data_IF_474679329884
#
_entry.id   IF_474679329884
#
_cell.length_a   1.000
_cell.length_b   1.000
_cell.length_c   1.000
_cell.angle_alpha   90.00
_cell.angle_beta   90.00
_cell.angle_gamma   90.00
#
_symmetry.space_group_name_H-M   'P 1'
#
loop_
_entity.id
_entity.type
_entity.pdbx_description
1 polymer ?
#
# COMPACT_ATOMS: atom_id res chain seq x y z
N UNK A 1 22.29 9.36 -0.01
CA UNK A 1 21.74 9.50 -0.82
C UNK A 1 22.01 8.79 -1.67
N UNK A 2 21.06 7.80 -2.48
CA UNK A 2 21.22 6.90 -3.65
C UNK A 2 19.36 7.15 -4.59
N UNK A 3 19.61 8.16 -4.91
CA UNK A 3 18.19 8.62 -5.89
C UNK A 3 18.72 8.72 -7.51
N UNK A 4 19.77 8.08 -7.85
CA UNK A 4 20.02 7.64 -9.59
C UNK A 4 19.59 7.15 -9.94
N UNK A 5 18.41 6.83 -10.36
CA UNK A 5 17.93 5.70 -11.42
C UNK A 5 19.26 5.14 -12.27
N UNK A 6 19.66 4.00 -12.15
CA UNK A 6 20.54 3.73 -12.99
C UNK A 6 20.43 3.31 -14.39
N UNK A 7 21.47 3.99 -15.37
CA UNK A 7 21.27 4.21 -16.22
C UNK A 7 21.00 3.06 -17.45
N UNK A 8 21.42 1.79 -17.04
CA UNK A 8 21.11 0.91 -17.13
C UNK A 8 19.92 0.09 -17.09
N UNK A 9 18.84 0.55 -15.94
CA UNK A 9 18.01 -0.26 -15.53
C UNK A 9 16.41 -0.11 -16.37
N UNK A 10 15.82 -0.71 -17.33
CA UNK A 10 15.27 -0.93 -18.46
C UNK A 10 13.79 0.17 -17.40
N UNK A 11 13.11 1.06 -18.68
CA UNK A 11 12.21 1.96 -17.85
C UNK A 11 10.78 1.09 -17.70
N UNK A 12 10.62 0.08 -17.89
CA UNK A 12 9.17 -0.79 -17.83
C UNK A 12 9.40 -1.79 -17.10
N UNK A 13 10.34 -1.40 -16.16
CA UNK A 13 10.69 -2.42 -14.95
C UNK A 13 10.57 -1.27 -13.51
N UNK A 14 10.35 0.06 -13.61
CA UNK A 14 10.28 1.36 -12.46
C UNK A 14 8.84 1.34 -12.85
N UNK A 15 8.27 2.08 -11.17
CA UNK A 15 6.87 3.06 -11.87
C UNK A 15 7.36 3.72 -10.81
N UNK A 16 6.85 5.21 -11.15
CA UNK A 16 7.24 6.52 -10.91
C UNK A 16 6.24 6.82 -9.91
N UNK A 17 6.33 6.72 -8.61
CA UNK A 17 5.29 7.53 -7.67
C UNK A 17 4.75 9.31 -7.94
N UNK A 18 3.67 9.60 -7.28
CA UNK A 18 3.40 11.02 -7.18
C UNK A 18 4.21 11.67 -7.27
N UNK A 19 5.02 11.97 -6.83
CA UNK A 19 6.63 12.62 -6.67
C UNK A 19 7.22 11.78 -7.69
N UNK A 20 7.80 12.81 -9.04
CA UNK A 20 8.71 12.00 -10.07
C UNK A 20 10.02 11.98 -9.54
N UNK A 21 10.87 12.60 -8.56
CA UNK A 21 11.80 11.89 -7.90
C UNK A 21 11.77 10.73 -7.28
N UNK A 22 10.74 10.00 -7.11
CA UNK A 22 10.74 8.65 -6.50
C UNK A 22 10.41 7.88 -7.36
N UNK A 23 10.63 7.11 -6.68
CA UNK A 23 10.25 5.63 -7.95
C UNK A 23 10.70 4.53 -7.13
N UNK A 24 9.89 3.20 -7.62
CA UNK A 24 10.07 1.92 -6.98
C UNK A 24 10.31 0.98 -8.53
N UNK A 25 10.53 -0.27 -7.46
CA UNK A 25 10.46 -1.79 -8.55
C UNK A 25 9.10 -1.68 -9.25
N UNK A 26 8.31 -2.24 -9.97
CA UNK A 26 7.34 -2.24 -11.00
C UNK A 26 6.36 -3.58 -9.84
N UNK A 27 7.20 -4.46 -9.42
CA UNK A 27 6.89 -5.73 -8.53
C UNK A 27 6.75 -5.20 -7.36
N UNK A 28 6.83 -4.00 -6.91
CA UNK A 28 6.63 -3.33 -5.78
C UNK A 28 5.04 -2.76 -5.97
N UNK A 29 5.02 -2.45 -6.74
CA UNK A 29 3.17 -1.56 -7.11
C UNK A 29 2.13 -3.09 -6.44
N UNK A 30 1.17 -2.06 -5.62
CA UNK A 30 -0.21 -2.63 -5.29
C UNK A 30 -0.16 -4.32 -4.70
N UNK A 31 1.11 -3.89 -3.96
CA UNK A 31 1.36 -4.84 -2.59
C UNK A 31 1.08 -4.76 -1.67
N UNK A 32 0.39 -3.21 -1.28
CA UNK A 32 -0.45 -3.06 0.12
C UNK A 32 0.34 -2.09 0.87
N UNK A 33 1.68 -2.23 0.69
CA UNK A 33 2.84 -1.18 1.19
C UNK A 33 3.17 0.15 0.62
N UNK A 34 3.23 0.66 1.55
CA UNK A 34 3.51 2.08 1.10
C UNK A 34 5.31 2.02 0.65
N UNK A 35 5.52 1.76 -0.55
CA UNK A 35 6.82 2.15 -0.86
C UNK A 35 6.95 3.28 -1.44
N UNK A 36 6.18 4.19 -2.17
CA UNK A 36 6.58 5.60 -2.69
C UNK A 36 6.34 6.63 -1.62
N UNK A 37 5.59 6.20 -0.29
CA UNK A 37 5.57 7.18 0.98
C UNK A 37 4.67 8.28 0.76
N UNK A 38 3.76 8.39 -0.42
CA UNK A 38 2.41 9.12 -0.28
C UNK A 38 1.17 8.11 -1.39
N UNK A 39 1.85 6.83 -0.68
CA UNK A 39 0.43 5.36 -1.34
C UNK A 39 0.42 5.66 -3.28
N UNK A 40 1.03 6.28 -3.71
CA UNK A 40 0.79 6.65 -5.14
C UNK A 40 0.68 5.24 -5.94
N UNK A 41 1.55 4.31 -5.48
CA UNK A 41 1.95 2.77 -5.97
C UNK A 41 0.88 1.54 -5.55
N UNK A 42 -0.21 2.44 -4.51
CA UNK A 42 -1.55 1.42 -3.98
C UNK A 42 -2.48 1.95 -4.36
N UNK A 43 -2.93 3.20 -4.14
CA UNK A 43 -3.87 4.27 -4.78
C UNK A 43 -4.16 5.39 -5.72
N UNK A 44 -4.88 5.42 -6.64
CA UNK A 44 -4.65 6.20 -7.73
C UNK A 44 -5.27 5.51 -8.99
N UNK A 45 -5.24 6.50 -9.58
CA UNK A 45 -5.68 6.28 -11.37
C UNK A 45 -5.27 5.13 -11.74
N UNK A 46 -3.32 5.80 -12.02
CA UNK A 46 -2.65 5.40 -12.19
C UNK A 46 -1.84 3.94 -11.84
N UNK A 47 -2.25 3.55 -10.02
CA UNK A 47 -1.91 2.24 -10.14
C UNK A 47 -2.85 0.97 -10.69
N UNK A 48 -4.11 1.26 -11.00
CA UNK A 48 -5.18 0.45 -11.33
C UNK A 48 -5.08 -1.05 -10.57
N UNK A 49 -4.37 -0.95 -9.12
CA UNK A 49 -4.68 -2.19 -8.34
C UNK A 49 -5.68 -2.72 -8.23
N UNK A 50 -5.45 -3.84 -8.14
CA UNK A 50 -6.81 -5.00 -7.75
C UNK A 50 -7.50 -4.67 -6.48
N UNK A 51 -9.00 -4.85 -6.04
CA UNK A 51 -9.37 -4.72 -4.72
C UNK A 51 -8.02 -5.37 -3.96
N UNK A 52 -8.71 -5.44 -2.94
CA UNK A 52 -8.14 -5.91 -1.81
C UNK A 52 -7.80 -7.44 -1.54
N UNK A 53 -7.15 -8.26 -1.12
CA UNK A 53 -7.40 -10.04 -1.67
C UNK A 53 -8.11 -10.07 -0.01
N UNK A 54 -8.72 -11.80 0.09
CA UNK A 54 -9.05 -12.15 1.20
C UNK A 54 -8.43 -12.01 2.79
N UNK A 55 -7.63 -11.85 2.96
CA UNK A 55 -6.49 -11.91 3.95
C UNK A 55 -6.36 -10.44 4.22
N UNK A 56 -6.95 -9.59 3.22
CA UNK A 56 -6.75 -8.29 3.73
C UNK A 56 -8.02 -7.42 3.84
N UNK A 57 -7.86 -6.34 4.54
CA UNK A 57 -9.19 -5.78 5.22
C UNK A 57 -9.35 -4.29 4.59
N UNK A 58 -10.26 -4.16 3.53
CA UNK A 58 -10.07 -2.50 2.97
C UNK A 58 -10.46 -1.68 3.96
N UNK A 59 -9.83 -0.53 4.04
CA UNK A 59 -9.67 0.80 4.92
C UNK A 59 -9.15 1.73 4.67
N UNK A 60 -8.97 2.79 5.46
CA UNK A 60 -8.19 3.50 4.98
C UNK A 60 -7.41 3.69 6.63
N UNK A 61 -5.88 3.16 6.37
CA UNK A 61 -5.41 3.08 7.68
C UNK A 61 -4.54 4.05 7.83
N UNK A 62 -4.70 3.66 9.24
CA UNK A 62 -4.00 5.26 10.05
C UNK A 62 -2.02 4.52 10.11
N UNK A 63 -1.88 3.28 10.00
CA UNK A 63 -0.62 3.14 9.97
C UNK A 63 0.23 3.81 8.88
N UNK A 64 1.42 4.07 8.49
CA UNK A 64 1.57 5.43 7.59
C UNK A 64 2.41 4.30 6.06
N UNK A 65 2.72 2.50 6.52
CA UNK A 65 3.18 1.72 6.15
C UNK A 65 2.17 0.87 5.29
N UNK A 66 1.02 1.02 5.12
CA UNK A 66 -0.17 0.48 4.61
C UNK A 66 -1.07 1.34 3.76
N UNK A 67 -1.53 1.29 2.69
CA UNK A 67 -2.16 1.97 1.73
C UNK A 67 -3.84 0.96 1.24
N UNK A 68 -4.86 1.78 1.76
CA UNK A 68 -6.26 1.54 1.41
C UNK A 68 -6.77 -0.17 1.92
N UNK A 69 -5.45 -1.03 2.23
CA UNK A 69 -5.69 -2.37 2.82
C UNK A 69 -4.80 -2.51 4.26
N UNK A 70 -5.33 -3.04 5.30
CA UNK A 70 -4.52 -3.49 6.36
C UNK A 70 -4.57 -4.96 6.23
N UNK A 71 -3.18 -6.02 7.07
CA UNK A 71 -3.48 -7.34 7.12
C UNK A 71 -4.54 -7.77 8.22
N UNK A 72 -5.44 -9.05 8.52
CA UNK A 72 -6.27 -8.96 8.91
C UNK A 72 -6.32 -9.79 10.29
N UNK A 73 -4.95 -9.76 10.26
CA UNK A 73 -3.87 -10.55 11.95
C UNK A 73 -4.18 -9.55 12.72
N UNK A 74 -4.39 -8.14 12.19
CA UNK A 74 -4.78 -6.42 12.89
C UNK A 74 -5.99 -6.37 13.40
N UNK A 75 -6.83 -7.05 12.62
CA UNK A 75 -8.52 -6.99 13.26
C UNK A 75 -8.53 -6.97 14.30
N UNK A 76 -9.36 -6.48 15.13
CA UNK A 76 -9.89 -6.81 16.79
C UNK A 76 -8.29 -7.33 17.48
N UNK A 77 -7.96 -6.10 17.38
CA UNK A 77 -6.51 -6.05 18.21
C UNK A 77 -6.26 -5.38 19.14
N UNK A 78 -7.20 -4.29 19.80
CA UNK A 78 -7.86 -3.20 20.37
C UNK A 78 -6.48 -1.94 20.11
N UNK A 79 -6.45 -1.86 19.29
CA UNK A 79 -5.39 -0.91 18.26
C UNK A 79 -6.39 -0.37 17.00
N UNK A 80 -6.35 1.03 17.03
CA UNK A 80 -6.93 1.55 15.96
C UNK A 80 -6.03 1.43 14.54
N UNK A 81 -5.87 0.57 13.95
CA UNK A 81 -5.42 0.40 12.87
C UNK A 81 -6.08 1.20 10.89
N UNK A 82 -7.46 1.35 11.55
CA UNK A 82 -8.00 2.13 10.10
C UNK A 82 -8.89 3.25 10.71
N UNK A 83 -8.90 4.75 10.04
CA UNK A 83 -9.49 5.60 10.70
C UNK A 83 -10.84 5.32 11.12
N UNK A 84 -11.51 4.60 10.30
CA UNK A 84 -13.05 4.37 10.76
C UNK A 84 -13.43 3.55 11.76
N UNK A 85 -12.77 3.25 12.71
CA UNK A 85 -12.26 1.93 13.25
C UNK A 85 -13.07 0.32 12.62
N UNK A 86 -13.05 0.56 11.04
CA UNK A 86 -13.84 -0.52 10.97
C UNK A 86 -12.93 -1.90 11.30
N UNK A 87 -12.02 -1.93 11.21
CA UNK A 87 -11.04 -2.75 11.92
C UNK A 87 -11.07 -3.71 13.34
N UNK A 88 -11.81 -2.51 13.95
CA UNK A 88 -12.16 -3.26 15.64
C UNK A 88 -13.52 -3.75 15.40
N UNK A 89 -14.60 -2.89 14.86
CA UNK A 89 -16.19 -3.00 15.08
C UNK A 89 -16.60 -3.23 14.05
N UNK A 90 -16.27 -4.22 12.56
CA UNK A 90 -16.75 -4.90 11.36
C UNK A 90 -15.36 -5.48 10.92
N UNK A 91 -14.65 -5.53 11.24
CA UNK A 91 -13.34 -6.83 10.28
C UNK A 91 -13.70 -7.94 11.61
N UNK A 92 -13.71 -8.97 10.77
CA UNK A 92 -13.36 -10.21 11.41
C UNK A 92 -11.81 -10.87 11.40
N UNK A 93 -11.45 -11.38 12.27
CA UNK A 93 -10.16 -11.71 12.84
C UNK A 93 -10.41 -13.14 11.34
N UNK A 94 -9.36 -13.34 10.36
CA UNK A 94 -9.12 -14.55 9.78
C UNK A 94 -8.59 -16.09 10.79
N UNK A 95 -9.94 -17.26 10.58
CA UNK A 95 -9.74 -17.68 11.36
C UNK A 95 -8.81 -18.73 11.71
#
# INVERSE_FOLDING_TARGET
>A
MCSDLPNNLPINLIFRCGNPQFWIFIDKKCNYINDCGDCSDEIGAYAECPPCEPEWWPCTPVLYNYCSCIPRYLCQNSQQDCLDWSDEYTCTRAS
#
